data_IF_711523636972
#
_entry.id   IF_711523636972
#
_cell.length_a   1.000
_cell.length_b   1.000
_cell.length_c   1.000
_cell.angle_alpha   90.00
_cell.angle_beta   90.00
_cell.angle_gamma   90.00
#
_symmetry.space_group_name_H-M   'P 1'
#
loop_
_entity.id
_entity.type
_entity.pdbx_description
1 polymer ?
#
# COMPACT_ATOMS: atom_id res chain seq x y z
N UNK A 1 4.03 18.64 3.24
CA UNK A 1 4.06 16.82 3.21
C UNK A 1 3.71 16.58 4.51
N UNK A 2 3.26 15.51 5.37
CA UNK A 2 2.64 14.66 6.55
C UNK A 2 4.35 14.00 6.80
N UNK A 3 4.10 14.03 7.77
CA UNK A 3 5.45 12.90 8.25
C UNK A 3 5.77 11.95 7.74
N UNK A 4 6.90 11.26 7.43
CA UNK A 4 6.99 9.74 6.60
C UNK A 4 6.01 9.24 7.72
N UNK A 5 6.38 7.62 6.90
CA UNK A 5 6.10 6.59 7.64
C UNK A 5 7.32 5.68 8.44
N UNK A 6 7.13 5.57 9.52
CA UNK A 6 8.09 4.68 9.89
C UNK A 6 8.56 3.64 9.88
N UNK A 7 10.19 3.86 9.19
CA UNK A 7 10.64 2.84 8.58
C UNK A 7 10.47 0.94 8.98
N UNK A 8 10.23 1.04 10.43
CA UNK A 8 10.29 -0.15 10.77
C UNK A 8 8.97 -1.01 10.29
N UNK A 9 8.26 -0.57 9.10
CA UNK A 9 6.94 -0.48 8.74
C UNK A 9 7.33 -1.29 6.62
N UNK A 10 8.60 -1.07 6.55
CA UNK A 10 9.35 -1.30 5.33
C UNK A 10 10.00 -2.69 5.38
N UNK A 11 10.07 -3.40 4.19
CA UNK A 11 11.16 -4.37 4.22
C UNK A 11 10.18 -5.51 4.09
N UNK A 12 10.93 -6.95 4.01
CA UNK A 12 10.41 -8.31 3.40
C UNK A 12 9.82 -8.52 5.46
N UNK A 13 8.81 -9.51 5.07
CA UNK A 13 8.07 -10.25 6.61
C UNK A 13 6.95 -9.77 7.15
N UNK A 14 6.34 -10.77 8.21
CA UNK A 14 5.55 -10.46 8.61
C UNK A 14 5.49 -8.66 9.71
N UNK A 15 4.06 -8.07 9.40
CA UNK A 15 3.43 -6.87 10.02
C UNK A 15 4.46 -5.49 9.20
N UNK A 16 4.43 -5.83 8.07
CA UNK A 16 5.58 -5.06 6.80
C UNK A 16 4.35 -4.38 6.26
N UNK A 17 4.41 -3.14 6.08
CA UNK A 17 3.47 -2.73 4.38
C UNK A 17 3.68 -3.78 3.11
N UNK A 18 2.47 -4.19 2.67
CA UNK A 18 2.56 -5.18 1.26
C UNK A 18 2.26 -4.43 0.32
N UNK A 19 2.83 -4.28 -0.62
CA UNK A 19 1.89 -4.06 -2.26
C UNK A 19 1.40 -4.70 -2.71
N UNK A 20 0.18 -4.31 -2.68
CA UNK A 20 -0.54 -5.15 -3.44
C UNK A 20 -0.80 -5.66 -4.70
N UNK A 21 -0.18 -4.79 -5.64
CA UNK A 21 0.18 -4.33 -6.84
C UNK A 21 1.06 -3.83 -7.35
N UNK A 22 1.73 -4.23 -8.49
CA UNK A 22 2.91 -3.69 -9.18
C UNK A 22 3.05 -3.27 -10.57
N UNK A 23 3.66 -2.55 -11.16
CA UNK A 23 3.56 -2.77 -12.42
C UNK A 23 5.35 -1.75 -12.74
N UNK A 24 6.31 -2.80 -12.60
CA UNK A 24 7.58 -2.24 -12.94
C UNK A 24 7.64 -1.94 -14.31
N UNK A 25 8.70 -0.45 -14.72
CA UNK A 25 8.86 -0.34 -16.09
C UNK A 25 9.76 -1.41 -17.05
N UNK A 26 8.60 -1.55 -18.14
CA UNK A 26 9.40 -2.69 -18.95
C UNK A 26 8.84 -4.26 -18.99
N UNK A 27 8.06 -4.06 -17.61
CA UNK A 27 6.91 -5.22 -17.54
C UNK A 27 6.04 -5.37 -17.94
N UNK A 28 5.25 -5.96 -16.47
CA UNK A 28 3.44 -6.32 -17.11
C UNK A 28 3.05 -6.03 -15.29
N UNK A 29 1.23 -5.42 -15.15
CA UNK A 29 1.27 -5.69 -13.78
C UNK A 29 1.20 -7.07 -13.04
N UNK A 30 1.47 -6.88 -11.76
CA UNK A 30 1.91 -7.99 -11.18
C UNK A 30 0.91 -7.98 -10.14
N UNK A 31 0.80 -9.00 -9.20
CA UNK A 31 0.13 -9.23 -7.57
C UNK A 31 0.89 -9.95 -6.98
N UNK A 32 2.25 -9.98 -7.40
CA UNK A 32 3.14 -10.81 -6.62
C UNK A 32 3.60 -10.34 -5.89
N UNK A 33 4.45 -10.96 -4.32
CA UNK A 33 4.79 -10.44 -3.09
C UNK A 33 5.91 -8.84 -3.57
N UNK A 34 5.73 -8.03 -2.98
CA UNK A 34 6.46 -6.95 -3.31
C UNK A 34 6.35 -6.18 -2.39
N UNK A 35 7.74 -5.60 -2.04
CA UNK A 35 7.65 -4.65 -0.77
C UNK A 35 8.46 -3.37 -0.65
N UNK A 36 8.01 -2.34 0.37
CA UNK A 36 8.69 -1.19 0.27
C UNK A 36 9.79 -0.98 1.22
N UNK A 37 10.68 -0.38 0.46
CA UNK A 37 12.29 -0.44 0.90
C UNK A 37 12.36 0.97 1.63
N UNK A 38 11.74 1.89 0.92
CA UNK A 38 12.07 3.58 1.33
C UNK A 38 11.07 4.31 0.78
N UNK A 39 10.42 5.59 1.64
CA UNK A 39 9.14 5.66 1.05
C UNK A 39 10.25 7.35 0.62
N UNK A 40 9.75 8.10 -0.43
CA UNK A 40 10.34 9.00 -1.31
C UNK A 40 9.21 10.47 -1.60
N UNK A 41 7.72 9.80 -1.23
CA UNK A 41 6.81 10.99 -1.35
C UNK A 41 5.96 10.63 -0.64
N UNK A 42 4.69 11.24 -0.11
CA UNK A 42 3.58 10.69 0.25
C UNK A 42 2.83 9.38 -0.30
N UNK A 43 3.25 9.64 -1.78
CA UNK A 43 2.50 9.10 -3.17
C UNK A 43 3.61 8.10 -3.91
N UNK A 44 4.97 8.06 -3.47
CA UNK A 44 5.87 7.32 -4.20
C UNK A 44 6.96 6.75 -3.80
N UNK A 45 7.35 6.01 -3.79
CA UNK A 45 8.05 4.50 -3.22
C UNK A 45 9.05 3.70 -3.52
N UNK A 46 9.96 3.50 -3.22
CA UNK A 46 10.95 2.86 -3.84
C UNK A 46 10.36 1.02 -3.63
N UNK A 47 10.28 0.67 -4.38
CA UNK A 47 9.51 -0.80 -4.22
C UNK A 47 10.86 -2.26 -4.51
N UNK A 48 10.17 -3.12 -4.03
CA UNK A 48 11.34 -4.31 -4.85
C UNK A 48 10.46 -5.42 -4.32
N UNK A 49 11.00 -6.38 -5.66
CA UNK A 49 10.14 -8.04 -5.91
C UNK A 49 10.85 -8.52 -5.67
N UNK A 50 12.14 -8.64 -5.09
CA UNK A 50 13.46 -9.46 -4.74
C UNK A 50 14.45 -9.66 -5.57
N UNK A 51 13.85 -9.10 -7.33
CA UNK A 51 14.37 -9.23 -8.64
C UNK A 51 14.98 -7.77 -8.62
N UNK A 52 13.75 -7.28 -9.09
CA UNK A 52 14.13 -5.85 -10.11
C UNK A 52 13.76 -4.47 -8.47
N UNK A 53 14.17 -3.55 -9.06
CA UNK A 53 14.16 -2.05 -7.44
C UNK A 53 13.77 -0.91 -8.67
N UNK A 54 12.25 -0.62 -8.24
CA UNK A 54 11.99 1.25 -9.03
C UNK A 54 11.03 1.65 -7.75
N UNK A 55 11.43 2.76 -8.40
CA UNK A 55 10.49 4.03 -7.63
C UNK A 55 9.39 3.77 -8.21
N UNK A 56 7.96 3.23 -7.65
CA UNK A 56 6.57 3.66 -8.22
C UNK A 56 5.96 4.70 -7.66
N UNK A 57 5.00 5.09 -8.46
CA UNK A 57 4.07 6.16 -8.05
C UNK A 57 2.66 5.36 -7.39
N UNK A 58 2.40 5.77 -6.21
CA UNK A 58 1.14 4.95 -6.03
C UNK A 58 0.03 5.89 -6.38
N UNK A 59 -1.15 5.11 -6.85
CA UNK A 59 -2.68 5.47 -7.50
C UNK A 59 -3.96 4.97 -7.51
N UNK A 60 -4.64 5.91 -7.61
CA UNK A 60 -6.07 5.38 -7.22
C UNK A 60 -6.35 4.40 -8.42
N UNK A 61 -6.22 3.38 -9.04
CA UNK A 61 -6.53 2.65 -9.62
C UNK A 61 -6.52 1.12 -9.38
N UNK A 62 -8.03 0.86 -10.09
CA UNK A 62 -8.15 -1.01 -9.69
C UNK A 62 -7.47 -1.81 -10.19
N UNK A 63 -7.17 -3.14 -10.01
CA UNK A 63 -6.68 -3.97 -11.01
C UNK A 63 -6.93 -3.74 -11.94
N UNK A 64 -5.94 -4.47 -13.12
CA UNK A 64 -5.51 -4.28 -14.11
C UNK A 64 -5.71 -3.05 -14.93
N UNK A 65 -5.22 -2.35 -13.84
CA UNK A 65 -5.85 -0.96 -15.05
C UNK A 65 -4.10 0.10 -14.86
N UNK A 66 -3.31 -0.40 -14.07
CA UNK A 66 -1.70 -0.24 -13.40
C UNK A 66 -1.05 0.39 -15.11
N UNK A 67 -0.37 0.99 -15.21
CA UNK A 67 0.49 0.97 -16.33
C UNK A 67 2.33 1.69 -15.61
N UNK A 68 3.11 1.09 -16.26
CA UNK A 68 4.29 1.15 -16.11
C UNK A 68 4.81 2.30 -15.11
N UNK A 69 5.05 1.74 -13.62
CA UNK A 69 6.10 2.94 -12.84
C UNK A 69 4.94 3.61 -12.15
N UNK A 70 3.94 2.22 -11.72
CA UNK A 70 2.86 2.80 -10.59
C UNK A 70 2.55 1.41 -9.74
N UNK A 71 2.13 1.87 -8.98
CA UNK A 71 1.33 0.48 -8.06
C UNK A 71 -0.08 1.24 -7.41
N UNK A 72 -0.82 0.03 -7.08
CA UNK A 72 -1.42 0.16 -5.54
C UNK A 72 -1.71 -0.56 -4.20
N UNK A 73 -2.07 0.04 -3.65
CA UNK A 73 -2.19 -0.82 -2.47
C UNK A 73 -3.92 -0.59 -1.77
N UNK A 74 -4.09 -2.06 -1.88
CA UNK A 74 -5.60 -1.61 -0.96
C UNK A 74 -5.52 -2.19 -0.16
N UNK A 75 -6.78 -0.92 0.61
CA UNK A 75 -6.95 -1.08 1.86
C UNK A 75 -8.59 -1.69 2.33
N UNK A 76 -9.03 -2.10 3.59
CA UNK A 76 -10.43 -2.66 3.98
C UNK A 76 -10.50 -1.33 4.96
N UNK A 77 -12.08 -0.89 4.66
CA UNK A 77 -12.06 0.08 5.91
C UNK A 77 -13.49 -0.75 6.90
N UNK A 78 -13.67 -0.75 7.89
CA UNK A 78 -14.28 -0.62 8.73
C UNK A 78 -15.92 -1.66 8.55
N UNK A 79 -16.22 -0.87 7.17
CA UNK A 79 -17.79 -1.76 6.58
C UNK A 79 -17.14 -2.65 5.79
N UNK A 80 -15.52 -3.39 5.92
CA UNK A 80 -15.45 -4.39 5.08
C UNK A 80 -15.36 -3.78 3.28
N UNK A 81 -15.32 -2.51 2.99
CA UNK A 81 -15.62 -2.07 1.92
C UNK A 81 -13.95 -2.01 1.71
N UNK A 82 -13.50 -2.35 0.44
CA UNK A 82 -12.27 -2.66 -0.49
C UNK A 82 -12.07 -0.95 -0.68
N UNK A 83 -10.95 -0.69 -0.71
CA UNK A 83 -10.58 1.08 -1.24
C UNK A 83 -9.09 1.18 -1.90
N UNK A 84 -9.16 2.31 -2.30
CA UNK A 84 -7.77 2.20 -3.32
C UNK A 84 -6.73 3.43 -2.27
N UNK A 85 -5.58 3.57 -1.59
CA UNK A 85 -4.82 4.40 -1.13
C UNK A 85 -4.25 4.96 -2.12
N UNK A 86 -4.21 6.13 -1.75
CA UNK A 86 -3.64 7.14 -2.53
C UNK A 86 -2.35 8.40 -2.17
N UNK A 87 -2.27 8.27 -0.95
CA UNK A 87 -1.46 8.49 0.38
C UNK A 87 -1.11 8.06 1.46
N UNK A 88 0.03 7.33 1.91
CA UNK A 88 0.81 7.24 3.51
C UNK A 88 1.57 8.06 3.90
N UNK A 89 1.33 8.18 5.11
CA UNK A 89 2.20 8.97 6.05
C UNK A 89 2.20 8.80 7.33
N UNK A 90 3.25 8.63 8.27
CA UNK A 90 2.85 8.38 9.32
C UNK A 90 2.09 7.15 9.88
N UNK A 91 1.14 7.50 10.92
CA UNK A 91 -0.24 6.46 11.34
C UNK A 91 -1.28 6.63 10.15
N UNK A 92 -1.08 7.48 9.26
CA UNK A 92 -2.41 7.56 8.54
C UNK A 92 -2.19 7.18 7.07
N UNK A 93 -3.69 7.40 6.69
CA UNK A 93 -3.28 7.10 4.99
C UNK A 93 -4.54 7.97 4.50
N UNK A 94 -4.50 8.18 3.05
CA UNK A 94 -5.32 9.01 2.32
C UNK A 94 -5.88 7.78 1.46
N UNK A 95 -7.37 7.89 0.99
CA UNK A 95 -7.96 6.72 0.01
C UNK A 95 -8.88 7.12 -0.90
N UNK A 96 -9.34 6.48 -1.96
CA UNK A 96 -10.42 7.11 -2.90
C UNK A 96 -10.25 8.88 -2.71
N UNK A 97 -9.27 9.11 -3.79
CA UNK A 97 -8.92 10.61 -3.54
C UNK A 97 -8.18 11.18 -2.63
N UNK A 98 -8.99 12.11 -1.76
CA UNK A 98 -8.59 12.99 -0.72
C UNK A 98 -9.26 12.67 0.56
N UNK A 99 -10.29 11.40 0.90
CA UNK A 99 -10.44 10.84 1.99
C UNK A 99 -9.68 10.47 2.84
N UNK A 100 -9.66 10.85 4.47
CA UNK A 100 -8.62 10.25 5.29
C UNK A 100 -8.61 9.12 6.40
N UNK A 101 -7.89 8.41 6.55
CA UNK A 101 -8.61 7.39 8.06
C UNK A 101 -7.43 7.32 8.76
N UNK A 102 -7.09 6.55 9.40
CA UNK A 102 -5.96 5.95 10.67
C UNK A 102 -5.53 4.67 10.01
N UNK A 103 -4.41 4.84 9.90
CA UNK A 103 -3.91 3.53 9.22
C UNK A 103 -3.48 2.39 9.99
N UNK A 104 -3.82 1.04 9.83
CA UNK A 104 -3.31 -0.18 10.63
C UNK A 104 -2.79 -1.26 9.69
N UNK A 105 -2.15 -1.86 10.14
CA UNK A 105 -1.52 -2.76 9.15
C UNK A 105 -1.71 -4.00 9.51
N UNK A 106 -2.50 -4.49 8.64
CA UNK A 106 -3.49 -6.20 9.08
C UNK A 106 -1.92 -7.08 9.15
N UNK A 107 -2.52 -8.42 9.67
CA UNK A 107 -1.70 -9.54 9.90
C UNK A 107 -1.43 -10.29 9.15
N UNK A 108 -1.10 -11.40 8.51
CA UNK A 108 -0.67 -12.32 7.56
C UNK A 108 -2.11 -12.94 6.82
N UNK A 109 -3.16 -12.95 7.69
CA UNK A 109 -4.01 -13.46 7.59
C UNK A 109 -4.96 -12.75 6.33
N UNK A 110 -5.22 -12.36 5.39
CA UNK A 110 -5.40 -11.64 4.18
C UNK A 110 -6.99 -12.09 3.87
N UNK A 111 -7.80 -12.94 5.06
CA UNK A 111 -9.09 -12.72 5.10
C UNK A 111 -9.77 -12.00 5.92
N UNK A 112 -10.65 -10.61 5.31
CA UNK A 112 -11.63 -10.31 5.71
C UNK A 112 -11.80 -9.54 7.00
N UNK A 113 -10.43 -9.39 7.78
CA UNK A 113 -10.32 -8.75 8.57
C UNK A 113 -10.76 -7.17 8.91
N UNK A 114 -12.28 -6.87 9.14
CA UNK A 114 -12.30 -5.40 9.73
C UNK A 114 -11.80 -5.19 10.95
N UNK A 115 -11.15 -4.91 11.15
CA UNK A 115 -10.46 -4.28 12.43
C UNK A 115 -11.64 -3.59 13.35
N UNK A 116 -12.88 -3.41 13.36
CA UNK A 116 -13.58 -3.00 14.28
C UNK A 116 -13.65 -1.99 15.16
N UNK A 117 -12.63 -0.97 14.80
CA UNK A 117 -11.94 0.05 15.71
C UNK A 117 -12.31 1.07 14.48
N UNK A 118 -13.53 2.06 14.46
CA UNK A 118 -14.47 3.04 13.67
C UNK A 118 -13.09 3.52 13.37
N UNK A 119 -12.93 4.13 11.80
CA UNK A 119 -12.38 5.07 11.50
C UNK A 119 -11.38 4.51 10.98
N UNK A 120 -10.40 3.21 10.81
CA UNK A 120 -9.63 2.75 10.66
C UNK A 120 -9.54 2.29 9.24
N UNK A 121 -8.22 2.57 8.40
CA UNK A 121 -8.28 1.27 7.03
C UNK A 121 -7.43 0.94 7.06
N UNK A 122 -7.53 -0.82 6.85
CA UNK A 122 -6.13 -1.98 7.37
C UNK A 122 -6.24 -1.76 5.92
N UNK A 123 -4.56 -1.49 5.53
CA UNK A 123 -3.75 -2.21 4.53
C UNK A 123 -2.92 -3.51 4.98
N UNK A 124 -2.88 -4.57 3.67
CA UNK A 124 -2.30 -5.42 3.77
C UNK A 124 -0.57 -5.70 4.44
N UNK A 125 -0.57 -6.76 5.07
CA UNK A 125 0.69 -7.03 5.73
C UNK A 125 0.80 -8.29 5.14
N UNK A 126 2.11 -7.97 5.09
CA UNK A 126 2.68 -9.40 4.64
C UNK A 126 2.81 -10.56 5.33
#
# INVERSE_FOLDING_TARGET
MGRPVNDRYFGEGNGKLQVTRHFFTGGSELSTKCWILSQRSGNKFKVTDGSSTEVLTLVNKAAGTLVAGEMSIDGVLDDSTVVQVTKIYNRGVQYEGDTRGQMVIGGSDAGGEDDATANTVTVDGQ
#
